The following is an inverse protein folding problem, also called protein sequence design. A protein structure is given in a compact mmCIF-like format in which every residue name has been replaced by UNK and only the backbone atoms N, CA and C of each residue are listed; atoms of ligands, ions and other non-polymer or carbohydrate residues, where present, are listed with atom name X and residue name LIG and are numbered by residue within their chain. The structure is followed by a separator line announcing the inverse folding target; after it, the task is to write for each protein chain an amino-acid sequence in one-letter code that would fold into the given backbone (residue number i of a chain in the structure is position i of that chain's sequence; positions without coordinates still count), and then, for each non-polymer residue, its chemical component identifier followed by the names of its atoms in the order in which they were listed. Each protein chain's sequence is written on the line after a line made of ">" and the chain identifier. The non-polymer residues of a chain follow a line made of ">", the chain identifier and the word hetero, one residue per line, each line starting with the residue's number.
data_IF_993250868589
#
_entry.id   IF_993250868589
#
_cell.length_a   1.000
_cell.length_b   1.000
_cell.length_c   1.000
_cell.angle_alpha   90.00
_cell.angle_beta   90.00
_cell.angle_gamma   90.00
#
_symmetry.space_group_name_H-M   'P 1'
#
loop_
_entity.id
_entity.type
_entity.pdbx_description
1 polymer ?
#
# COMPACT_ATOMS: atom_id res chain seq x y z
N UNK A 1 -4.48 14.41 -8.39
CA UNK A 1 -5.08 12.93 -8.83
C UNK A 1 -6.79 12.94 -9.45
N UNK A 2 -6.81 12.11 -10.51
CA UNK A 2 -7.90 11.70 -10.75
C UNK A 2 -9.17 10.75 -9.98
N UNK A 3 -10.23 10.50 -10.00
CA UNK A 3 -11.08 10.28 -9.37
C UNK A 3 -11.08 8.45 -9.80
N UNK A 4 -10.42 7.81 -11.25
CA UNK A 4 -10.01 6.74 -11.68
C UNK A 4 -9.31 6.13 -11.26
N UNK A 5 -8.48 6.93 -10.39
CA UNK A 5 -7.29 6.74 -9.94
C UNK A 5 -7.14 6.32 -8.73
N UNK A 6 -8.04 6.62 -7.56
CA UNK A 6 -8.29 7.04 -6.40
C UNK A 6 -9.37 5.61 -5.91
N UNK A 7 -10.00 5.53 -7.11
CA UNK A 7 -11.30 3.87 -6.89
C UNK A 7 -10.18 2.67 -7.60
N UNK A 8 -9.24 3.30 -8.90
CA UNK A 8 -8.41 2.01 -9.18
C UNK A 8 -7.58 1.45 -7.87
N UNK A 9 -7.02 2.21 -6.83
CA UNK A 9 -6.35 1.63 -5.95
C UNK A 9 -6.63 1.33 -4.83
N UNK A 10 -8.15 1.86 -4.90
CA UNK A 10 -8.82 1.01 -3.95
C UNK A 10 -9.38 -0.31 -4.04
N UNK A 11 -9.27 -0.48 -5.32
CA UNK A 11 -10.16 -1.74 -5.42
C UNK A 11 -9.07 -2.79 -5.71
N UNK A 12 -7.68 -2.28 -5.71
CA UNK A 12 -6.54 -2.98 -6.19
C UNK A 12 -6.13 -3.43 -4.74
N UNK A 13 -6.01 -2.75 -3.94
CA UNK A 13 -6.00 -2.95 -2.45
C UNK A 13 -6.78 -3.76 -1.54
N UNK A 14 -8.42 -3.79 -1.53
CA UNK A 14 -8.98 -4.52 -1.55
C UNK A 14 -8.84 -6.05 -1.94
N UNK A 15 -8.80 -5.64 -3.57
CA UNK A 15 -8.62 -7.32 -3.82
C UNK A 15 -7.12 -7.84 -3.22
N UNK A 16 -6.48 -7.32 -3.16
CA UNK A 16 -4.92 -7.64 -2.50
C UNK A 16 -5.12 -8.14 -1.15
N UNK A 17 -6.03 -7.25 -0.36
CA UNK A 17 -6.65 -7.91 0.90
C UNK A 17 -6.92 -9.31 0.70
N UNK A 18 -8.30 -9.53 0.15
CA UNK A 18 -8.72 -10.83 -0.35
C UNK A 18 -7.80 -11.78 -0.22
N UNK A 19 -6.53 -11.78 -1.18
CA UNK A 19 -5.84 -12.75 -1.32
C UNK A 19 -4.91 -13.17 -0.36
N UNK A 20 -4.85 -11.82 -0.03
CA UNK A 20 -4.22 -12.31 1.49
C UNK A 20 -4.46 -13.16 2.68
N UNK A 21 -5.59 -13.06 2.56
CA UNK A 21 -7.10 -13.22 3.42
C UNK A 21 -6.79 -15.18 2.68
N UNK A 22 -7.37 -15.20 1.59
CA UNK A 22 -7.15 -16.96 0.64
C UNK A 22 -5.79 -17.34 0.92
N UNK A 23 -4.53 -16.94 1.03
CA UNK A 23 -2.99 -17.22 0.89
C UNK A 23 -2.93 -17.44 2.17
N UNK A 24 -3.67 -17.06 3.42
CA UNK A 24 -3.32 -17.39 4.64
C UNK A 24 -3.94 -18.25 5.07
N UNK A 25 -4.78 -18.79 4.56
CA UNK A 25 -5.37 -20.43 4.84
C UNK A 25 -5.31 -21.20 3.82
N UNK A 26 -4.71 -20.86 2.95
CA UNK A 26 -4.51 -21.81 1.92
C UNK A 26 -3.86 -23.02 2.07
N UNK A 27 -4.01 -24.11 2.03
CA UNK A 27 -3.70 -25.47 2.20
C UNK A 27 -2.18 -25.92 1.67
N UNK A 28 -1.51 -25.44 0.49
CA UNK A 28 -0.68 -25.37 -0.30
C UNK A 28 0.55 -24.13 0.21
N UNK A 29 1.77 -23.99 1.10
CA UNK A 29 2.53 -23.53 1.27
C UNK A 29 3.24 -23.66 0.65
N UNK A 30 3.65 -24.92 0.78
CA UNK A 30 4.95 -25.74 0.30
C UNK A 30 4.23 -27.20 0.19
N UNK A 31 4.98 -28.39 -0.72
CA UNK A 31 4.55 -29.63 -0.94
C UNK A 31 5.79 -30.10 -1.15
N UNK A 32 5.66 -31.24 -0.25
CA UNK A 32 6.91 -32.91 -0.05
C UNK A 32 7.03 -32.69 -1.72
N UNK A 33 8.74 -33.02 -1.87
CA UNK A 33 9.18 -33.52 -3.47
C UNK A 33 9.08 -35.04 -3.21
N UNK A 34 9.32 -35.32 -4.21
CA UNK A 34 9.55 -37.00 -4.23
C UNK A 34 10.69 -37.37 -4.94
N UNK A 35 12.05 -36.59 -4.88
CA UNK A 35 13.30 -36.64 -5.18
C UNK A 35 13.91 -37.42 -4.52
N UNK A 36 14.12 -38.59 -4.55
CA UNK A 36 14.99 -39.41 -4.13
C UNK A 36 14.81 -40.44 -2.68
N UNK A 37 13.38 -40.56 -3.00
CA UNK A 37 12.86 -41.77 -2.12
C UNK A 37 11.96 -42.71 -2.84
N UNK A 38 12.13 -44.02 -3.42
CA UNK A 38 11.52 -44.67 -3.64
C UNK A 38 10.24 -45.30 -3.35
N UNK A 39 9.78 -45.01 -1.87
CA UNK A 39 9.00 -45.25 -1.06
C UNK A 39 8.19 -44.12 -0.53
N UNK A 40 8.17 -42.98 -1.37
CA UNK A 40 6.52 -42.44 -0.68
C UNK A 40 5.91 -42.53 -1.06
N UNK A 41 4.86 -43.57 -0.42
CA UNK A 41 3.11 -43.81 -0.55
C UNK A 41 2.44 -42.36 -0.33
N UNK A 42 3.19 -41.50 -0.14
CA UNK A 42 2.11 -40.28 0.68
C UNK A 42 2.63 -38.79 0.37
N UNK A 43 1.91 -37.90 -0.31
CA UNK A 43 2.06 -36.61 -0.65
C UNK A 43 1.51 -36.41 0.98
N UNK A 44 2.97 -35.48 1.00
CA UNK A 44 2.90 -34.57 2.14
C UNK A 44 2.69 -32.70 1.86
N UNK A 45 1.63 -31.60 2.18
CA UNK A 45 1.23 -30.24 1.79
C UNK A 45 1.39 -30.19 3.27
N UNK A 46 1.73 -28.43 3.95
CA UNK A 46 1.64 -27.40 4.49
C UNK A 46 1.23 -26.24 4.05
N UNK A 47 0.26 -25.66 5.21
CA UNK A 47 0.53 -24.40 5.68
C UNK A 47 1.04 -23.86 6.85
N UNK A 48 0.96 -22.30 7.43
CA UNK A 48 1.00 -21.84 8.36
C UNK A 48 0.15 -22.37 9.24
N UNK A 49 -0.92 -22.89 9.18
CA UNK A 49 -1.35 -23.67 10.48
C UNK A 49 -1.80 -25.53 10.77
N UNK A 50 -1.85 -26.41 9.93
CA UNK A 50 -1.64 -27.48 9.63
C UNK A 50 -1.20 -28.03 8.68
N UNK A 51 -0.62 -29.31 8.96
CA UNK A 51 0.75 -30.15 8.20
C UNK A 51 -0.68 -31.63 7.53
N UNK A 52 -0.52 -31.83 5.96
CA UNK A 52 -1.81 -32.71 5.82
C UNK A 52 -0.68 -33.91 4.95
N UNK A 53 -1.39 -35.08 5.16
CA UNK A 53 -0.94 -35.99 4.06
C UNK A 53 -1.81 -36.84 3.15
N UNK A 54 -1.41 -36.93 1.99
CA UNK A 54 -2.82 -37.83 1.66
C UNK A 54 -1.65 -39.21 0.92
N UNK A 55 -2.30 -40.20 1.03
CA UNK A 55 -2.23 -41.44 1.25
C UNK A 55 -2.45 -41.88 -0.85
N UNK A 56 -1.52 -43.08 -0.99
CA UNK A 56 -1.83 -43.69 -2.35
C UNK A 56 -3.55 -44.11 -2.62
N UNK A 57 -3.59 -44.30 -0.78
CA UNK A 57 -4.89 -45.02 -0.89
C UNK A 57 -6.88 -44.01 -1.18
N UNK A 58 -5.80 -43.07 -1.44
CA UNK A 58 -6.65 -41.67 -1.13
C UNK A 58 -7.45 -41.55 0.28
N UNK A 59 -6.99 -41.82 1.34
CA UNK A 59 -6.66 -41.19 2.46
C UNK A 59 -6.44 -39.75 3.03
N UNK A 60 -7.06 -38.75 3.67
CA UNK A 60 -6.34 -37.53 3.45
C UNK A 60 -6.66 -37.18 5.55
N UNK A 61 -5.30 -37.16 5.76
CA UNK A 61 -5.42 -36.92 7.05
C UNK A 61 -4.62 -35.34 7.12
N UNK A 62 -5.01 -34.59 8.33
CA UNK A 62 -4.71 -33.44 8.59
C UNK A 62 -4.26 -33.42 9.98
N UNK A 63 -2.82 -32.91 10.58
CA UNK A 63 -2.73 -32.38 11.96
C UNK A 63 -2.22 -30.98 12.35
N UNK A 64 -2.88 -30.28 13.26
CA UNK A 64 -2.02 -28.89 13.63
C UNK A 64 -0.80 -29.50 14.28
N UNK A 65 -0.44 -28.07 14.14
CA UNK A 65 1.02 -27.85 14.16
C UNK A 65 1.25 -28.18 15.85
N UNK A 66 2.45 -28.47 16.44
CA UNK A 66 2.43 -28.94 17.98
C UNK A 66 2.42 -27.77 18.30
N UNK A 67 2.16 -27.03 19.29
CA UNK A 67 2.42 -26.02 20.32
C UNK A 67 3.04 -25.08 20.12
N UNK A 68 3.10 -23.70 20.21
CA UNK A 68 3.91 -22.39 19.58
C UNK A 68 5.45 -22.41 20.33
N UNK A 69 5.66 -22.87 21.16
CA UNK A 69 7.14 -23.36 21.58
C UNK A 69 7.84 -24.66 21.23
N UNK A 70 7.25 -24.94 20.36
CA UNK A 70 8.32 -26.60 19.64
C UNK A 70 8.43 -26.54 18.19
N UNK A 71 7.22 -25.55 17.60
CA UNK A 71 7.38 -25.09 16.21
C UNK A 71 8.69 -23.98 15.57
N UNK A 72 9.20 -24.15 14.79
CA UNK A 72 10.25 -23.51 13.87
C UNK A 72 10.15 -21.95 14.16
N UNK A 73 10.71 -20.84 14.79
CA UNK A 73 10.63 -20.05 14.83
C UNK A 73 10.40 -18.88 13.49
N UNK A 74 10.67 -19.37 12.57
CA UNK A 74 10.26 -19.12 11.16
C UNK A 74 9.19 -18.63 10.83
N UNK A 75 8.43 -20.30 11.02
CA UNK A 75 6.68 -20.11 11.02
C UNK A 75 6.04 -19.35 11.70
N UNK A 76 6.44 -18.76 13.03
CA UNK A 76 5.62 -18.16 14.06
C UNK A 76 5.93 -16.75 13.76
N UNK A 77 6.96 -16.48 13.02
CA UNK A 77 7.19 -14.79 12.53
C UNK A 77 6.49 -14.85 11.51
N UNK A 78 6.38 -15.87 10.78
CA UNK A 78 5.71 -15.46 9.12
C UNK A 78 4.13 -15.27 9.69
N UNK A 79 3.52 -15.91 10.66
CA UNK A 79 2.08 -15.73 11.25
C UNK A 79 1.71 -15.06 11.54
N UNK A 80 3.16 -13.91 12.66
CA UNK A 80 3.09 -12.56 12.88
C UNK A 80 2.39 -11.82 12.01
N UNK A 81 3.82 -11.66 11.08
CA UNK A 81 3.51 -10.93 9.90
C UNK A 81 2.56 -10.89 8.81
N UNK A 82 1.61 -11.66 8.41
CA UNK A 82 0.88 -12.00 8.19
C UNK A 82 -0.37 -11.46 8.75
N UNK A 83 -0.74 -11.61 9.92
CA UNK A 83 -1.51 -11.27 10.78
C UNK A 83 -1.76 -9.47 10.57
N UNK A 84 -0.50 -9.22 10.89
CA UNK A 84 -0.13 -7.84 10.79
C UNK A 84 -0.59 -7.27 9.54
N UNK A 85 0.03 -7.54 8.51
CA UNK A 85 -0.29 -6.93 7.58
C UNK A 85 -1.73 -7.10 6.99
N UNK A 86 -2.57 -8.45 7.44
CA UNK A 86 -3.88 -8.25 7.05
C UNK A 86 -4.96 -7.55 7.80
N UNK A 87 -4.28 -7.24 9.23
CA UNK A 87 -5.11 -6.35 9.30
C UNK A 87 -4.66 -4.48 9.34
N UNK A 88 -3.61 -4.26 9.09
CA UNK A 88 -3.44 -2.65 8.36
C UNK A 88 -4.21 -2.61 7.16
N UNK A 89 -4.16 -3.89 6.09
CA UNK A 89 -4.80 -3.43 5.26
C UNK A 89 -6.23 -3.40 5.60
N UNK A 90 -6.84 -3.81 6.10
CA UNK A 90 -8.27 -4.13 6.57
C UNK A 90 -8.85 -2.85 7.10
N UNK A 91 -7.83 -2.13 8.18
CA UNK A 91 -7.74 -0.89 8.45
C UNK A 91 -7.58 0.11 7.35
N UNK A 92 -6.65 -0.32 6.38
CA UNK A 92 -6.80 0.94 5.13
C UNK A 92 -7.61 0.67 4.58
N UNK A 93 -8.55 -0.74 4.29
CA UNK A 93 -9.93 -0.57 3.15
C UNK A 93 -11.12 0.36 4.40
N UNK A 94 -10.79 0.14 5.48
CA UNK A 94 -11.50 1.43 6.28
C UNK A 94 -11.51 2.69 6.18
N UNK A 95 -10.57 2.95 5.99
CA UNK A 95 -10.10 4.46 5.91
C UNK A 95 -10.08 5.00 4.36
N UNK A 96 -9.60 3.71 3.79
CA UNK A 96 -9.82 4.37 2.04
C UNK A 96 -11.32 4.92 2.01
N UNK A 97 -12.21 4.06 2.63
CA UNK A 97 -14.04 3.94 2.37
C UNK A 97 -14.40 5.44 2.69
N UNK A 98 -13.99 5.99 3.50
CA UNK A 98 -14.20 6.96 4.78
C UNK A 98 -13.02 8.15 3.99
N UNK A 99 -12.11 8.12 3.01
CA UNK A 99 -11.42 9.00 2.02
C UNK A 99 -11.48 8.82 0.70
N UNK A 100 -12.55 8.35 0.28
CA UNK A 100 -12.78 8.32 -1.23
C UNK A 100 -13.70 9.43 -1.26
N UNK A 101 -13.39 10.21 -2.52
CA UNK A 101 -14.57 11.39 -2.95
C UNK A 101 -15.87 11.25 -3.03
N UNK A 102 -15.76 10.38 -3.48
CA UNK A 102 -17.25 9.79 -3.67
C UNK A 102 -18.12 9.17 -2.74
N UNK A 103 -17.42 9.24 -1.40
CA UNK A 103 -17.87 8.23 -0.51
C UNK A 103 -18.58 9.63 0.42
N UNK A 104 -19.57 9.98 0.90
CA UNK A 104 -20.39 11.42 1.67
C UNK A 104 -20.58 10.92 2.93
N UNK A 105 -19.72 10.36 3.85
CA UNK A 105 -20.13 10.44 5.44
C UNK A 105 -19.18 11.55 6.30
N UNK A 106 -20.13 12.13 6.88
CA UNK A 106 -19.30 13.04 7.23
C UNK A 106 -19.27 14.74 6.55
N UNK A 107 -19.62 15.53 7.74
CA UNK A 107 -18.96 16.91 6.70
C UNK A 107 -17.14 17.29 6.52
N UNK A 108 -16.88 16.32 6.40
CA UNK A 108 -15.49 16.00 6.03
C UNK A 108 -14.89 16.79 4.65
N UNK A 109 -13.85 17.94 4.94
CA UNK A 109 -13.27 19.00 3.76
C UNK A 109 -12.35 18.23 3.34
N UNK A 110 -12.38 18.25 1.67
CA UNK A 110 -11.79 17.67 1.01
C UNK A 110 -10.46 17.57 1.14
N UNK A 111 -9.64 18.28 2.08
CA UNK A 111 -8.18 18.21 2.14
C UNK A 111 -8.10 17.20 3.74
N UNK A 112 -9.48 16.60 4.27
CA UNK A 112 -9.40 15.83 5.48
C UNK A 112 -9.38 14.34 4.74
N UNK A 113 -10.60 14.46 3.87
CA UNK A 113 -10.88 13.06 2.33
C UNK A 113 -9.22 12.46 2.12
N UNK A 114 -8.75 13.74 1.51
CA UNK A 114 -6.87 13.25 0.89
C UNK A 114 -6.28 12.86 1.62
N UNK A 115 -6.13 13.39 3.31
CA UNK A 115 -5.36 12.98 4.04
C UNK A 115 -5.33 11.29 4.36
N UNK A 116 -6.74 11.12 4.65
CA UNK A 116 -7.53 9.73 4.62
C UNK A 116 -7.36 8.72 3.84
N UNK A 117 -7.40 9.16 2.48
CA UNK A 117 -7.06 8.66 1.40
C UNK A 117 -5.38 8.08 1.13
N UNK A 118 -4.56 9.18 1.53
CA UNK A 118 -3.22 8.91 1.73
C UNK A 118 -2.59 8.09 2.83
N UNK A 119 -3.12 8.16 3.84
CA UNK A 119 -3.13 7.28 5.23
C UNK A 119 -3.67 5.88 5.06
N UNK A 120 -4.58 5.81 4.41
CA UNK A 120 -5.14 4.57 3.66
C UNK A 120 -3.94 3.89 2.84
N UNK A 121 -3.42 4.48 1.64
CA UNK A 121 -2.53 4.03 0.64
C UNK A 121 -1.45 3.31 1.64
N UNK A 122 -0.67 4.52 2.68
CA UNK A 122 0.09 3.89 3.27
C UNK A 122 0.47 3.02 4.13
N UNK A 123 -0.97 2.45 4.46
CA UNK A 123 -0.91 1.28 5.47
C UNK A 123 -1.14 -0.37 4.33
N UNK A 124 -1.61 0.36 2.72
CA UNK A 124 -2.01 -0.64 2.26
C UNK A 124 -0.22 -1.06 1.76
N UNK A 125 0.62 0.12 1.36
CA UNK A 125 1.84 -0.54 1.48
C UNK A 125 3.00 -0.76 2.59
N UNK A 126 2.55 -0.84 3.37
CA UNK A 126 3.08 -1.31 4.46
C UNK A 126 2.80 -3.07 4.35
N UNK A 127 0.92 -3.05 4.47
CA UNK A 127 0.63 -4.45 4.46
C UNK A 127 1.04 -5.74 3.34
N UNK A 128 1.35 -4.63 2.32
CA UNK A 128 2.04 -5.27 1.25
C UNK A 128 3.54 -5.96 1.26
N UNK A 129 4.14 -4.65 2.30
CA UNK A 129 5.66 -5.09 2.69
C UNK A 129 5.82 -6.25 3.59
N UNK A 130 4.95 -6.17 4.81
CA UNK A 130 4.68 -7.40 5.51
C UNK A 130 4.11 -8.71 4.59
N UNK A 131 3.88 -8.58 3.72
CA UNK A 131 3.32 -9.89 2.87
C UNK A 131 4.47 -10.11 2.57
N UNK A 132 4.81 -9.26 1.06
CA UNK A 132 5.86 -9.76 0.64
C UNK A 132 7.22 -10.42 1.80
N UNK A 133 7.59 -9.84 2.69
CA UNK A 133 8.85 -10.22 3.34
C UNK A 133 8.10 -11.52 4.14
N UNK A 134 6.98 -11.64 4.36
CA UNK A 134 6.57 -13.38 5.02
C UNK A 134 6.92 -14.27 3.83
N UNK A 135 6.11 -14.14 2.66
CA UNK A 135 6.47 -15.14 1.45
C UNK A 135 7.65 -15.28 1.15
N UNK A 136 8.42 -14.29 0.73
CA UNK A 136 10.06 -14.53 0.55
C UNK A 136 10.84 -15.22 1.27
N UNK A 137 10.68 -14.85 2.50
CA UNK A 137 11.40 -15.09 3.27
C UNK A 137 10.74 -17.12 3.85
N UNK A 138 9.90 -17.01 3.62
CA UNK A 138 8.73 -18.53 3.93
C UNK A 138 10.09 -19.36 2.55
N UNK A 139 9.54 -18.41 1.35
CA UNK A 139 10.17 -19.12 -0.16
C UNK A 139 11.75 -19.58 0.10
N UNK A 140 12.98 -18.28 0.85
CA UNK A 140 13.92 -18.42 0.91
C UNK A 140 14.19 -19.88 1.88
N UNK A 141 13.56 -20.21 2.90
CA UNK A 141 13.90 -21.21 3.99
C UNK A 141 13.82 -22.84 2.98
N UNK A 142 12.14 -22.55 2.10
CA UNK A 142 12.41 -23.71 1.47
C UNK A 142 13.33 -24.15 0.67
N UNK A 143 14.00 -22.97 -0.04
CA UNK A 143 15.07 -23.36 -1.21
C UNK A 143 16.30 -23.47 -0.95
N UNK A 144 17.19 -22.69 0.44
CA UNK A 144 17.94 -23.68 1.44
C UNK A 144 18.02 -24.69 1.86
N UNK A 145 16.66 -25.41 2.17
CA UNK A 145 16.88 -26.74 2.44
C UNK A 145 16.77 -27.40 1.80
N UNK A 146 16.36 -27.16 0.42
CA UNK A 146 16.08 -28.14 -0.15
C UNK A 146 17.50 -28.56 -0.97
N UNK A 147 18.42 -27.28 -1.39
CA UNK A 147 19.67 -27.71 -2.07
C UNK A 147 21.14 -27.95 -0.86
N UNK A 148 20.64 -27.67 0.18
CA UNK A 148 21.75 -28.41 1.16
C UNK A 148 21.83 -29.28 1.40
N UNK A 149 22.99 -30.30 1.03
CA UNK A 149 23.57 -31.80 1.03
C UNK A 149 23.30 -32.29 2.24
N UNK A 150 23.43 -31.80 3.16
CA UNK A 150 23.04 -31.71 4.76
C UNK A 150 22.21 -32.29 5.07
N UNK A 151 20.75 -31.69 4.68
CA UNK A 151 19.84 -31.80 5.25
C UNK A 151 19.22 -33.32 4.88
N UNK A 152 18.78 -33.98 6.09
CA UNK A 152 18.31 -35.32 6.20
C UNK A 152 16.61 -35.08 6.36
N UNK A 153 16.08 -33.87 6.18
CA UNK A 153 14.60 -34.06 6.54
C UNK A 153 14.52 -33.63 5.38
N UNK A 154 12.96 -34.06 4.80
CA UNK A 154 11.77 -34.06 3.56
C UNK A 154 12.13 -32.71 3.07
N UNK A 155 12.64 -32.91 1.76
CA UNK A 155 12.62 -31.94 1.00
C UNK A 155 11.26 -31.47 0.63
N UNK A 156 10.90 -29.74 0.14
CA UNK A 156 9.71 -29.23 0.00
C UNK A 156 10.13 -28.19 -1.33
N UNK A 157 9.22 -28.33 -2.32
CA UNK A 157 8.90 -27.71 -3.29
C UNK A 157 8.03 -26.17 -2.67
N UNK A 158 7.86 -25.16 -3.74
CA UNK A 158 7.19 -23.95 -3.43
C UNK A 158 5.88 -24.39 -3.78
N UNK A 159 4.87 -24.04 -2.48
CA UNK A 159 3.55 -24.66 -3.19
C UNK A 159 2.96 -22.96 -3.30
N UNK A 160 1.59 -23.63 -4.28
CA UNK A 160 0.84 -22.62 -5.21
C UNK A 160 0.47 -21.28 -4.62
N UNK A 161 0.40 -21.43 -2.83
CA UNK A 161 -0.10 -20.46 -2.16
C UNK A 161 1.18 -19.01 -2.24
N UNK A 162 2.39 -19.50 -2.76
CA UNK A 162 3.59 -18.74 -2.03
C UNK A 162 3.41 -17.65 -3.67
N UNK A 163 2.41 -18.26 -4.87
CA UNK A 163 2.56 -17.41 -5.82
C UNK A 163 1.66 -16.46 -5.72
N UNK A 164 0.22 -16.38 -5.05
CA UNK A 164 -1.04 -15.89 -4.58
C UNK A 164 -0.67 -15.08 -3.30
N UNK A 165 0.20 -15.07 -2.38
CA UNK A 165 0.72 -14.27 -1.36
C UNK A 165 1.61 -12.96 -2.30
N UNK A 166 2.72 -13.17 -3.46
CA UNK A 166 3.33 -12.52 -4.01
C UNK A 166 2.58 -12.01 -4.56
N UNK A 167 1.91 -12.25 -5.79
CA UNK A 167 0.37 -11.31 -6.41
C UNK A 167 -0.25 -10.13 -5.37
N UNK A 168 -0.69 -11.15 -4.14
CA UNK A 168 -1.88 -9.76 -3.51
C UNK A 168 -0.66 -8.97 -2.82
N UNK A 169 0.46 -9.31 -2.51
CA UNK A 169 1.67 -8.08 -1.67
C UNK A 169 1.47 -7.26 -2.76
N UNK A 170 1.62 -7.42 -3.95
CA UNK A 170 2.24 -6.48 -5.49
C UNK A 170 1.10 -6.08 -5.36
N UNK A 171 -0.36 -6.13 -5.20
CA UNK A 171 -1.49 -5.38 -5.57
C UNK A 171 -1.57 -4.38 -4.33
N UNK A 172 -1.38 -4.73 -3.25
CA UNK A 172 -1.63 -3.99 -2.35
C UNK A 172 -0.35 -2.89 -2.04
N UNK A 173 0.47 -3.17 -2.43
CA UNK A 173 1.49 -2.16 -3.28
C UNK A 173 1.10 -0.90 -3.63
N UNK A 174 0.90 -1.56 -5.27
CA UNK A 174 0.60 -0.65 -6.35
C UNK A 174 -0.58 0.24 -5.75
N UNK A 175 -1.90 -0.24 -5.62
CA UNK A 175 -2.85 -0.17 -4.91
C UNK A 175 -3.06 0.99 -3.77
N UNK A 176 -2.04 1.38 -2.69
CA UNK A 176 -1.55 1.84 -1.91
C UNK A 176 -0.53 2.80 -2.58
N UNK A 177 0.33 2.97 -3.75
CA UNK A 177 1.28 3.68 -4.37
C UNK A 177 0.00 4.84 -4.95
N UNK A 178 -0.89 3.81 -5.57
CA UNK A 178 -2.24 5.09 -6.80
C UNK A 178 -2.71 6.32 -5.35
N UNK A 179 -3.19 5.33 -4.09
CA UNK A 179 -4.11 5.81 -3.15
C UNK A 179 -2.98 7.15 -2.53
N UNK A 180 -1.78 7.36 -2.56
CA UNK A 180 -0.32 8.02 -2.00
C UNK A 180 -0.23 8.95 -3.04
N UNK A 181 -0.53 9.19 -4.14
CA UNK A 181 -0.39 9.85 -5.30
C UNK A 181 -0.32 11.44 -4.79
N UNK A 182 -1.23 12.31 -4.32
CA UNK A 182 -1.18 13.31 -3.38
C UNK A 182 0.18 13.88 -2.90
N UNK A 183 0.28 12.22 -1.89
CA UNK A 183 1.70 12.91 -1.20
C UNK A 183 3.15 13.00 -2.07
N UNK A 184 2.79 12.26 -3.07
CA UNK A 184 4.05 11.77 -3.68
C UNK A 184 4.80 13.15 -4.81
N UNK A 185 3.37 13.81 -5.18
CA UNK A 185 3.72 14.55 -5.97
C UNK A 185 3.72 16.28 -5.39
N UNK A 186 3.02 16.26 -4.42
CA UNK A 186 3.03 17.72 -3.56
C UNK A 186 4.44 18.03 -3.41
N UNK A 187 5.09 16.95 -2.57
CA UNK A 187 6.68 17.36 -2.61
C UNK A 187 7.03 18.00 -3.62
N UNK A 188 6.88 17.40 -5.42
CA UNK A 188 7.76 18.01 -6.12
C UNK A 188 7.37 18.88 -6.92
N UNK A 189 6.09 19.64 -6.18
CA UNK A 189 5.56 20.92 -6.24
C UNK A 189 6.10 22.09 -5.49
N UNK A 190 6.59 21.83 -4.52
CA UNK A 190 7.36 22.83 -3.45
C UNK A 190 8.77 23.63 -3.69
N UNK A 191 9.37 23.11 -4.92
CA UNK A 191 10.62 23.73 -4.98
C UNK A 191 10.72 24.35 -6.06
N UNK A 192 9.56 24.76 -6.12
CA UNK A 192 9.79 26.10 -7.30
C UNK A 192 8.88 27.66 -7.20
N UNK A 193 8.79 27.51 -5.75
CA UNK A 193 8.38 28.85 -5.09
C UNK A 193 9.49 30.19 -4.82
N UNK A 194 10.43 30.70 -6.06
CA UNK A 194 11.41 31.28 -6.01
C UNK A 194 10.69 32.91 -5.15
N UNK A 195 10.26 33.31 -3.91
CA UNK A 195 9.87 34.31 -3.49
C UNK A 195 9.94 35.61 -4.38
N UNK A 196 9.65 36.21 -5.17
CA UNK A 196 9.60 37.14 -5.66
C UNK A 196 9.72 38.64 -4.72
N UNK A 197 10.86 38.82 -4.68
CA UNK A 197 10.79 40.62 -3.16
C UNK A 197 10.56 41.48 -4.43
N UNK A 198 9.45 41.93 -4.43
CA UNK A 198 8.95 43.23 -5.35
C UNK A 198 9.88 44.40 -4.29
N UNK A 199 10.84 45.45 -4.68
CA UNK A 199 11.06 46.15 -4.08
C UNK A 199 10.32 47.34 -4.03
N UNK A 200 10.19 47.63 -2.46
CA UNK A 200 9.29 49.09 -2.71
C UNK A 200 10.12 50.10 -2.38
N UNK A 201 9.98 50.83 -3.49
CA UNK A 201 10.47 52.11 -3.49
C UNK A 201 9.91 53.06 -2.93
N UNK A 202 10.85 53.08 -1.68
CA UNK A 202 10.35 54.49 -0.61
C UNK A 202 10.51 55.83 -1.63
N UNK A 203 9.44 56.47 -1.68
CA UNK A 203 8.43 57.73 -1.81
C UNK A 203 9.41 58.72 -0.78
N UNK A 204 10.40 59.70 -0.83
CA UNK A 204 10.45 60.61 -0.12
C UNK A 204 9.29 61.40 0.35
N UNK A 205 9.56 61.76 1.76
CA UNK A 205 8.26 62.56 2.37
C UNK A 205 8.84 63.87 1.64
N UNK A 206 7.87 64.64 0.96
CA UNK A 206 7.88 65.82 0.88
C UNK A 206 7.03 66.83 2.20
N UNK A 207 7.49 67.92 2.17
CA UNK A 207 7.02 69.11 3.29
C UNK A 207 5.71 69.69 2.87
N UNK A 208 5.04 70.28 4.12
CA UNK A 208 4.05 70.54 4.41
C UNK A 208 3.65 72.23 3.49
N UNK A 209 4.48 73.05 2.66
CA UNK A 209 4.25 73.90 2.16
C UNK A 209 4.53 74.21 0.86
N UNK A 210 2.99 73.60 0.19
CA UNK A 210 2.77 74.31 -1.34
C UNK A 210 1.33 73.50 -1.56
N UNK A 211 0.54 74.58 -1.09
CA UNK A 211 -1.09 73.98 -1.23
C UNK A 211 -1.40 75.23 -2.22
N UNK A 212 -2.03 74.88 -3.50
CA UNK A 212 -2.99 76.50 -4.03
C UNK A 212 -4.26 75.43 -4.09
N UNK A 213 -5.68 76.72 -4.00
CA UNK A 213 -6.26 75.92 -3.17
C UNK A 213 -7.68 75.61 -4.77
N UNK A 214 -8.82 74.29 -4.27
CA UNK A 214 -9.50 73.94 -5.11
C UNK A 214 -9.81 73.06 -5.96
N UNK A 215 -10.03 72.00 -5.58
CA UNK A 215 -11.27 71.08 -6.19
C UNK A 215 -11.07 70.09 -5.68
N UNK A 216 -12.78 70.07 -5.00
CA UNK A 216 -13.23 68.23 -4.99
C UNK A 216 -14.11 67.64 -6.02
N UNK A 217 -13.62 66.56 -6.53
CA UNK A 217 -14.16 65.84 -7.02
C UNK A 217 -13.80 64.22 -6.65
N UNK A 218 -15.33 63.92 -6.14
CA UNK A 218 -15.24 62.21 -6.03
C UNK A 218 -15.45 61.57 -7.09
N UNK A 219 -14.97 60.92 -7.84
CA UNK A 219 -15.16 60.17 -8.96
C UNK A 219 -14.66 58.81 -8.51
N UNK A 220 -15.69 57.66 -8.40
CA UNK A 220 -15.93 56.11 -8.58
C UNK A 220 -16.09 56.04 -9.96
N UNK A 221 -14.98 55.65 -10.60
CA UNK A 221 -15.56 54.96 -11.56
C UNK A 221 -15.27 53.06 -11.87
N UNK A 222 -15.78 52.77 -12.06
CA UNK A 222 -15.63 51.63 -12.26
C UNK A 222 -16.25 50.55 -13.57
N UNK A 223 -15.15 49.58 -13.89
CA UNK A 223 -15.86 48.99 -15.55
C UNK A 223 -15.76 49.98 -16.81
N UNK A 224 -14.91 49.58 -17.78
CA UNK A 224 -15.00 49.06 -18.76
C UNK A 224 -13.85 48.70 -19.37
N UNK A 225 -14.17 47.26 -20.12
CA UNK A 225 -12.97 47.07 -21.35
C UNK A 225 -12.35 47.30 -22.15
N UNK A 226 -11.10 46.98 -22.07
CA UNK A 226 -10.63 47.41 -23.67
C UNK A 226 -9.33 45.75 -23.42
N UNK A 227 -9.69 44.53 -23.49
CA UNK A 227 -8.76 44.19 -24.42
C UNK A 227 -8.53 44.01 -25.87
N UNK A 228 -7.42 44.05 -26.05
CA UNK A 228 -6.98 43.58 -27.58
C UNK A 228 -5.62 43.52 -27.90
N UNK A 229 -4.71 42.22 -28.25
CA UNK A 229 -3.95 42.27 -29.01
C UNK A 229 -2.59 43.05 -28.74
N UNK A 230 -1.80 42.56 -27.73
CA UNK A 230 0.15 42.63 -28.23
C UNK A 230 0.70 41.77 -28.12
N UNK A 231 0.90 40.66 -28.92
CA UNK A 231 2.40 39.35 -29.15
C UNK A 231 2.03 39.65 -30.56
N UNK A 232 3.35 40.02 -31.35
CA UNK A 232 4.22 39.70 -32.40
C UNK A 232 4.39 38.36 -32.34
#
# INVERSE_FOLDING_TARGET
>A
MSVAVEILGFFLGALGLLMLGVTLFNSYWRVSSVYGNVITTSTIFENLWYSCATDSTGVYNCWEFPSLLALSGTIQACRALMITGIVLSSLSVLLGIIGLRCTQIGSLTSEGKARLAAASGALHILAGICGMVTISWYASNITRQFFDPLYAGTKYELGPALYLGWSASLLCIIGGVLLCGHCCCSSKRRSTSVPYKASQTVVPSMDPACLPPGASDNTEVSFDKYGKNAYV
#
